data_IF_785662802162
#
_entry.id   IF_785662802162
#
_cell.length_a   1.000
_cell.length_b   1.000
_cell.length_c   1.000
_cell.angle_alpha   90.00
_cell.angle_beta   90.00
_cell.angle_gamma   90.00
#
_symmetry.space_group_name_H-M   'P 1'
#
loop_
_entity.id
_entity.type
_entity.pdbx_description
1 polymer ?
#
# COMPACT_ATOMS: atom_id res chain seq x y z
N UNK A 1 8.62 -4.28 15.59
CA UNK A 1 6.92 -4.36 15.66
C UNK A 1 6.07 -3.29 16.17
N UNK A 2 6.55 -2.24 17.20
CA UNK A 2 5.95 -0.87 17.56
C UNK A 2 6.37 -0.28 16.39
N UNK A 3 7.83 0.05 15.91
CA UNK A 3 7.82 0.85 14.81
C UNK A 3 6.96 0.91 13.46
N UNK A 4 5.85 -0.37 13.23
CA UNK A 4 4.97 -0.50 12.58
C UNK A 4 3.58 0.03 12.39
N UNK A 5 3.29 -0.16 14.27
CA UNK A 5 2.13 0.16 14.58
C UNK A 5 1.60 1.50 14.13
N UNK A 6 2.34 2.85 14.20
CA UNK A 6 2.04 3.93 14.17
C UNK A 6 2.07 4.34 12.63
N UNK A 7 2.89 3.82 11.54
CA UNK A 7 2.13 3.84 9.95
C UNK A 7 1.33 3.43 9.93
N UNK A 8 0.91 2.13 10.24
CA UNK A 8 0.10 1.44 9.80
C UNK A 8 -1.46 1.69 10.40
N UNK A 9 -1.51 2.18 11.75
CA UNK A 9 -2.60 2.80 12.10
C UNK A 9 -3.00 4.00 11.15
N UNK A 10 -2.35 4.91 10.68
CA UNK A 10 -2.29 6.58 10.42
C UNK A 10 -2.79 6.38 8.57
N UNK A 11 -1.90 5.07 8.34
CA UNK A 11 -2.30 4.89 6.70
C UNK A 11 -3.27 4.07 6.62
N UNK A 12 -4.04 3.55 7.52
CA UNK A 12 -5.13 2.56 7.16
C UNK A 12 -6.30 4.00 7.72
N UNK A 13 -6.01 4.39 9.02
CA UNK A 13 -6.90 5.83 8.94
C UNK A 13 -7.25 6.21 7.67
N UNK A 14 -5.96 7.25 6.61
CA UNK A 14 -6.18 7.66 6.19
C UNK A 14 -6.78 7.47 4.55
N UNK A 15 -6.91 5.92 4.79
CA UNK A 15 -7.47 5.22 3.71
C UNK A 15 -9.09 4.64 3.65
N UNK A 16 -9.38 4.51 5.30
CA UNK A 16 -10.49 4.25 5.78
C UNK A 16 -11.69 5.60 6.02
N UNK A 17 -10.87 6.71 5.55
CA UNK A 17 -11.71 8.17 5.27
C UNK A 17 -12.76 7.96 4.29
N UNK A 18 -12.78 7.47 3.23
CA UNK A 18 -13.32 6.78 2.44
C UNK A 18 -14.49 5.72 2.60
N UNK A 19 -14.96 5.27 3.85
CA UNK A 19 -15.36 4.16 4.36
C UNK A 19 -14.83 2.99 4.28
N UNK A 20 -14.90 2.40 6.01
CA UNK A 20 -14.60 0.79 6.00
C UNK A 20 -14.74 0.07 5.53
N UNK A 21 -15.68 0.10 4.64
CA UNK A 21 -16.05 -1.01 3.19
C UNK A 21 -14.88 -0.95 2.14
N UNK A 22 -14.93 0.23 2.36
CA UNK A 22 -13.54 0.59 1.10
C UNK A 22 -11.78 0.41 1.56
N UNK A 23 -11.53 0.59 2.82
CA UNK A 23 -10.59 0.32 3.37
C UNK A 23 -10.69 -1.14 3.53
N UNK A 24 -11.50 -2.50 3.80
CA UNK A 24 -11.45 -3.54 4.22
C UNK A 24 -11.09 -4.49 2.29
N UNK A 25 -11.71 -4.02 1.77
CA UNK A 25 -11.14 -4.17 -0.13
C UNK A 25 -9.55 -3.80 -0.31
N UNK A 26 -9.54 -2.63 -0.28
CA UNK A 26 -7.97 -2.28 -0.21
C UNK A 26 -7.13 -2.83 0.45
N UNK A 27 -7.31 -3.16 2.14
CA UNK A 27 -6.17 -3.54 2.96
C UNK A 27 -6.46 -5.51 2.09
N UNK A 28 -7.25 -6.12 1.85
CA UNK A 28 -7.55 -7.42 1.64
C UNK A 28 -7.28 -7.62 0.02
N UNK A 29 -7.58 -6.63 -0.62
CA UNK A 29 -6.68 -7.48 -2.18
C UNK A 29 -4.76 -6.67 -1.93
N UNK A 30 -4.61 -5.96 -1.24
CA UNK A 30 -3.37 -5.62 -1.15
C UNK A 30 -2.52 -7.16 -0.55
N UNK A 31 -3.26 -7.82 1.25
CA UNK A 31 -2.16 -8.91 1.42
C UNK A 31 -2.17 -9.89 0.33
N UNK A 32 -3.48 -10.12 -0.39
CA UNK A 32 -3.93 -11.17 -1.39
C UNK A 32 -2.73 -11.04 -2.47
N UNK A 33 -2.69 -10.13 -2.95
CA UNK A 33 -1.36 -9.93 -4.18
C UNK A 33 -0.05 -9.75 -3.69
N UNK A 34 0.35 -8.83 -2.86
CA UNK A 34 1.41 -8.90 -2.31
C UNK A 34 1.68 -9.83 -1.19
N UNK A 35 0.88 -10.83 -0.78
CA UNK A 35 1.03 -12.19 -0.30
C UNK A 35 1.33 -13.11 -1.30
N UNK A 36 0.43 -12.96 -2.08
CA UNK A 36 0.97 -13.84 -4.01
C UNK A 36 2.20 -13.95 -4.08
N UNK A 37 2.80 -12.68 -4.49
CA UNK A 37 3.91 -12.23 -5.11
C UNK A 37 5.48 -12.38 -4.02
N UNK A 38 5.03 -12.33 -2.51
CA UNK A 38 6.01 -12.90 -2.13
C UNK A 38 5.84 -14.35 -1.63
N UNK A 39 4.61 -15.04 -1.63
CA UNK A 39 4.79 -16.37 -2.09
C UNK A 39 5.83 -16.87 -3.34
N UNK A 40 5.01 -16.45 -4.54
CA UNK A 40 6.14 -17.03 -5.83
C UNK A 40 7.77 -16.23 -5.66
N UNK A 41 7.60 -15.28 -5.59
CA UNK A 41 9.26 -14.44 -5.84
C UNK A 41 9.57 -14.40 -4.24
N UNK A 42 9.78 -14.62 -3.23
CA UNK A 42 10.53 -14.06 -2.08
C UNK A 42 11.36 -15.16 -1.55
N UNK A 43 12.07 -14.66 -1.34
CA UNK A 43 13.42 -15.80 -0.73
C UNK A 43 12.70 -16.62 0.25
N UNK A 44 13.25 -18.02 0.55
CA UNK A 44 12.90 -19.14 1.62
C UNK A 44 13.24 -18.57 3.15
N UNK A 45 12.48 -17.59 3.80
CA UNK A 45 12.45 -17.31 5.26
C UNK A 45 11.00 -16.99 5.62
N UNK A 46 10.99 -16.28 6.77
CA UNK A 46 9.65 -16.16 7.23
C UNK A 46 9.68 -14.97 6.96
N UNK A 47 8.29 -14.22 6.10
CA UNK A 47 7.89 -13.36 6.49
C UNK A 47 6.33 -13.00 6.37
N UNK A 48 6.75 -13.04 8.20
CA UNK A 48 6.34 -12.22 8.78
C UNK A 48 6.04 -10.56 9.29
N UNK A 49 5.01 -9.94 8.63
CA UNK A 49 5.11 -8.76 9.52
C UNK A 49 3.29 -8.15 8.45
N UNK A 50 3.18 -6.88 9.10
CA UNK A 50 2.37 -6.09 8.61
C UNK A 50 2.77 -5.30 7.61
N UNK A 51 4.42 -5.09 7.39
CA UNK A 51 5.14 -4.04 6.73
C UNK A 51 4.71 -4.24 5.44
N UNK A 52 4.44 -5.10 4.46
CA UNK A 52 3.91 -5.43 3.42
C UNK A 52 2.44 -4.85 3.18
N UNK A 53 1.38 -4.75 4.37
CA UNK A 53 0.41 -4.27 4.06
C UNK A 53 0.39 -2.35 4.05
N UNK A 54 1.60 -2.18 5.29
CA UNK A 54 1.85 -0.53 5.66
C UNK A 54 2.25 0.01 3.75
N UNK A 55 3.25 -0.64 3.31
CA UNK A 55 3.95 -0.41 1.92
C UNK A 55 2.89 -0.31 1.09
N UNK A 56 1.94 -1.00 0.92
CA UNK A 56 0.59 -1.29 0.00
C UNK A 56 -0.40 0.08 -0.28
N UNK A 57 -0.43 0.33 1.26
CA UNK A 57 -1.12 1.48 1.88
C UNK A 57 -0.28 2.96 1.39
N UNK A 58 0.53 2.91 1.38
CA UNK A 58 1.53 4.41 1.70
C UNK A 58 1.03 4.24 -0.33
N UNK A 59 1.76 3.14 -0.85
CA UNK A 59 1.57 3.28 -2.02
C UNK A 59 0.14 3.34 -2.94
N UNK A 60 -0.64 2.94 -2.20
CA UNK A 60 -1.90 2.77 -2.71
C UNK A 60 -2.63 4.58 -2.55
N UNK A 61 -2.41 5.19 -1.54
CA UNK A 61 -2.78 6.42 -1.63
C UNK A 61 -1.74 7.47 -2.59
N UNK A 62 -0.78 6.88 -2.71
CA UNK A 62 -0.16 7.59 -3.83
C UNK A 62 -0.09 7.13 -5.37
N UNK A 63 -0.92 6.27 -5.52
CA UNK A 63 -1.61 5.49 -6.70
C UNK A 63 -2.66 5.86 -6.87
N UNK A 64 -3.37 6.44 -6.03
CA UNK A 64 -4.67 6.63 -5.93
C UNK A 64 -5.13 8.15 -6.40
N UNK A 65 -4.18 8.92 -6.07
CA UNK A 65 -3.62 10.83 -6.15
C UNK A 65 -3.33 10.52 -7.82
N UNK A 66 -2.67 9.33 -8.56
CA UNK A 66 -1.95 9.70 -9.28
C UNK A 66 -3.48 9.25 -10.60
N UNK A 67 -4.32 8.48 -10.31
CA UNK A 67 -5.23 7.87 -11.11
C UNK A 67 -6.55 8.73 -11.09
N UNK A 68 -6.84 8.73 -9.84
CA UNK A 68 -8.23 9.44 -9.45
C UNK A 68 -8.09 11.07 -9.58
N UNK A 69 -7.25 11.37 -9.58
CA UNK A 69 -6.78 13.10 -9.84
C UNK A 69 -7.54 13.85 -9.26
N UNK A 70 -8.65 13.70 -7.99
CA UNK A 70 -9.33 14.72 -7.08
C UNK A 70 -8.35 15.36 -6.23
N UNK A 71 -8.94 16.83 -6.05
CA UNK A 71 -8.07 17.71 -4.70
C UNK A 71 -7.96 16.73 -3.58
N UNK A 72 -9.32 15.78 -3.11
CA UNK A 72 -9.03 15.24 -1.87
C UNK A 72 -7.59 14.02 -1.80
N UNK A 73 -8.55 13.59 -2.72
CA UNK A 73 -6.97 12.48 -3.29
C UNK A 73 -5.07 12.96 -3.28
N UNK A 74 -5.23 14.04 -3.65
CA UNK A 74 -3.96 14.74 -3.63
C UNK A 74 -3.73 15.31 -2.15
N UNK A 75 -4.63 15.56 -1.28
CA UNK A 75 -4.15 15.69 0.03
C UNK A 75 -3.78 14.83 0.67
N UNK A 76 -4.27 13.73 0.77
CA UNK A 76 -4.55 12.58 1.08
C UNK A 76 -3.20 11.83 0.71
N UNK A 77 -2.52 12.17 -0.68
CA UNK A 77 -1.70 11.58 -0.68
C UNK A 77 0.17 12.04 -0.18
N UNK A 78 -0.20 13.88 -0.17
CA UNK A 78 0.72 14.45 0.25
C UNK A 78 0.76 14.27 1.67
N UNK A 79 -0.40 13.94 2.78
CA UNK A 79 0.06 13.73 3.98
C UNK A 79 1.05 12.76 4.48
N UNK A 80 0.33 11.80 3.54
CA UNK A 80 1.46 10.26 3.55
C UNK A 80 2.63 10.17 3.11
N UNK A 81 3.09 11.14 2.08
CA UNK A 81 4.36 11.29 1.46
C UNK A 81 4.98 12.07 2.87
N UNK A 82 4.72 13.00 3.37
CA UNK A 82 4.70 14.09 4.20
C UNK A 82 5.33 13.36 5.39
N UNK A 83 4.70 12.29 5.88
CA UNK A 83 4.56 11.68 7.70
C UNK A 83 5.05 10.67 7.00
N UNK A 84 5.24 9.66 6.26
CA UNK A 84 5.58 8.65 5.56
C UNK A 84 6.88 8.49 4.74
N UNK A 85 6.66 9.68 3.92
CA UNK A 85 8.08 9.47 3.35
C UNK A 85 9.21 8.45 3.21
N UNK A 86 9.76 8.37 4.60
CA UNK A 86 10.90 7.98 4.54
C UNK A 86 10.92 6.59 4.40
N UNK A 87 9.48 6.20 4.05
CA UNK A 87 8.99 4.62 4.16
C UNK A 87 10.05 4.15 2.26
N UNK A 88 10.68 4.99 1.74
CA UNK A 88 11.47 4.81 0.22
C UNK A 88 12.81 4.21 0.72
N UNK A 89 12.98 4.09 2.14
CA UNK A 89 13.95 3.58 2.62
C UNK A 89 14.53 2.27 3.00
N UNK A 90 12.82 1.88 2.72
CA UNK A 90 12.65 0.32 3.30
C UNK A 90 12.89 -0.39 1.71
N UNK A 91 12.77 -0.06 0.73
CA UNK A 91 13.67 -0.24 -0.55
C UNK A 91 15.10 -1.11 -0.56
N UNK A 92 15.98 -0.52 0.51
CA UNK A 92 16.99 -0.71 0.74
C UNK A 92 17.44 -2.43 1.16
N UNK A 93 17.77 -3.05 0.53
CA UNK A 93 17.95 -4.54 1.31
C UNK A 93 18.52 -4.84 2.51
N UNK A 94 17.84 -4.90 3.53
CA UNK A 94 18.95 -4.91 4.76
C UNK A 94 18.69 -6.13 5.75
N UNK A 95 19.62 -6.76 6.17
CA UNK A 95 19.71 -8.17 6.28
C UNK A 95 18.60 -8.25 7.96
N UNK A 96 17.46 -9.24 7.89
CA UNK A 96 16.98 -9.57 8.93
C UNK A 96 15.60 -8.66 8.36
N UNK A 97 15.35 -7.98 7.23
CA UNK A 97 14.26 -6.90 6.96
C UNK A 97 13.47 -7.78 6.00
N UNK A 98 12.40 -8.14 5.45
CA UNK A 98 11.60 -8.44 4.31
C UNK A 98 11.28 -7.50 2.85
N UNK A 99 12.49 -7.11 2.97
CA UNK A 99 12.39 -6.32 1.38
C UNK A 99 11.60 -6.55 0.64
N UNK A 100 11.66 -7.96 0.34
CA UNK A 100 10.70 -8.33 -0.39
C UNK A 100 8.87 -8.20 -0.21
N UNK A 101 9.08 -8.16 0.51
CA UNK A 101 7.53 -7.57 1.45
C UNK A 101 7.24 -6.45 1.04
N UNK A 102 8.26 -5.23 1.08
CA UNK A 102 7.91 -3.94 0.83
C UNK A 102 7.71 -3.81 -0.43
N UNK A 103 8.73 -4.26 -1.47
CA UNK A 103 7.86 -4.24 -3.01
C UNK A 103 7.01 -5.37 -3.32
N UNK A 104 6.68 -6.05 -2.89
CA UNK A 104 5.40 -6.70 -3.35
C UNK A 104 4.57 -5.83 -2.98
N UNK A 105 4.01 -5.28 -1.60
CA UNK A 105 3.13 -4.74 -0.99
C UNK A 105 3.40 -3.25 -2.09
N UNK A 106 4.13 -2.61 -2.10
CA UNK A 106 4.30 -1.29 -2.58
C UNK A 106 3.33 -1.35 -4.14
N UNK A 107 3.71 -2.62 -5.00
CA UNK A 107 3.06 -3.01 -5.93
C UNK A 107 1.63 -3.33 -5.99
N UNK A 108 1.23 -4.17 -5.34
CA UNK A 108 0.13 -4.75 -5.04
C UNK A 108 -0.78 -3.39 -4.57
N UNK A 109 -0.31 -2.22 -4.02
CA UNK A 109 -0.98 -1.15 -3.85
C UNK A 109 -0.85 -0.03 -4.99
N UNK A 110 -0.40 -0.51 -5.70
CA UNK A 110 -0.40 0.79 -7.11
C UNK A 110 -1.48 -0.16 -7.82
N UNK A 111 -1.30 -1.45 -8.08
CA UNK A 111 -2.36 -2.07 -8.89
C UNK A 111 -3.88 -2.14 -8.50
N UNK A 112 -3.81 -1.91 -6.60
CA UNK A 112 -5.04 -2.16 -6.63
C UNK A 112 -5.50 -0.52 -6.52
N UNK A 113 -5.13 0.56 -6.70
CA UNK A 113 -5.34 1.87 -6.79
C UNK A 113 -5.50 1.89 -8.14
N UNK A 114 -4.81 1.38 -9.61
CA UNK A 114 -5.22 1.18 -10.58
C UNK A 114 -6.43 0.20 -11.19
N UNK A 115 -6.49 -0.60 -10.62
CA UNK A 115 -7.99 -1.47 -10.72
C UNK A 115 -9.12 -0.14 -10.01
N UNK A 116 -9.65 0.10 -9.28
CA UNK A 116 -9.98 1.02 -8.41
C UNK A 116 -10.46 1.94 -8.90
N UNK A 117 -9.47 2.97 -9.54
CA UNK A 117 -9.68 4.22 -9.82
C UNK A 117 -8.91 5.00 -11.56
N UNK A 118 -8.96 3.62 -12.22
CA UNK A 118 -8.61 3.88 -13.53
C UNK A 118 -9.76 3.87 -14.30
N UNK A 119 -9.38 5.27 -15.15
CA UNK A 119 -11.13 6.08 -15.97
C UNK A 119 -11.40 5.15 -17.03
N UNK A 120 -10.08 4.31 -17.47
CA UNK A 120 -10.52 3.25 -18.49
C UNK A 120 -11.26 2.01 -18.20
N UNK A 121 -11.26 2.16 -17.26
CA UNK A 121 -12.15 0.86 -16.53
C UNK A 121 -13.31 1.05 -16.07
N UNK A 122 -13.40 2.27 -15.47
CA UNK A 122 -14.67 2.93 -15.30
C UNK A 122 -15.48 3.42 -15.98
N UNK A 123 -15.38 3.57 -17.61
CA UNK A 123 -15.95 3.89 -18.87
C UNK A 123 -16.40 2.75 -19.57
N UNK A 124 -16.18 1.31 -19.52
CA UNK A 124 -16.56 0.20 -19.68
C UNK A 124 -18.15 -0.49 -18.93
N UNK A 125 -18.40 0.42 -18.06
CA UNK A 125 -19.36 -0.25 -17.19
C UNK A 125 -20.41 1.18 -17.95
#
# INVERSE_FOLDING_TARGET
MLSNLLPFIVLSWLVATEGVRRYAWVAGLICLLGGALVWTFGRSNIHVGASGLIFGLWAYLLGRAWYQRSVASLLLALIALAGYGGLIFGFVPVAGVSFESHIAGAFAGICVAWLMHSRALLAQN
#
